data_IF_043166921252
#
_entry.id   IF_043166921252
#
_cell.length_a   1.000
_cell.length_b   1.000
_cell.length_c   1.000
_cell.angle_alpha   90.00
_cell.angle_beta   90.00
_cell.angle_gamma   90.00
#
_symmetry.space_group_name_H-M   'P 1'
#
loop_
_entity.id
_entity.type
_entity.pdbx_description
1 polymer ?
#
# COMPACT_ATOMS: atom_id res chain seq x y z
N UNK A 1 28.09 12.75 13.13
CA UNK A 1 28.64 11.68 13.20
C UNK A 1 27.73 10.76 14.54
N UNK A 2 26.78 9.52 13.60
CA UNK A 2 25.95 8.63 14.12
C UNK A 2 26.07 8.41 15.47
N UNK A 3 24.94 8.18 16.67
CA UNK A 3 25.56 7.46 17.85
C UNK A 3 25.82 6.12 17.25
N UNK A 4 26.11 5.31 18.77
CA UNK A 4 25.92 3.65 18.77
C UNK A 4 24.68 3.15 18.32
N UNK A 5 23.70 3.70 19.00
CA UNK A 5 22.61 3.26 18.97
C UNK A 5 21.86 3.49 17.91
N UNK A 6 21.95 4.90 17.22
CA UNK A 6 21.66 4.83 15.79
C UNK A 6 22.09 4.27 14.95
N UNK A 7 23.21 3.89 14.96
CA UNK A 7 23.73 2.66 13.85
C UNK A 7 23.06 1.38 13.65
N UNK A 8 23.29 1.07 15.43
CA UNK A 8 22.32 -0.39 15.32
C UNK A 8 20.96 -0.26 14.98
N UNK A 9 19.81 0.69 15.30
CA UNK A 9 18.70 0.95 14.39
C UNK A 9 18.56 1.00 13.16
N UNK A 10 19.71 1.84 12.74
CA UNK A 10 19.94 1.76 10.93
C UNK A 10 20.00 0.38 10.38
N UNK A 11 21.19 0.15 10.87
CA UNK A 11 21.53 -1.30 10.21
C UNK A 11 20.30 -2.58 10.48
N UNK A 12 19.48 -2.76 11.68
CA UNK A 12 18.14 -3.50 12.35
C UNK A 12 17.10 -3.23 10.87
N UNK A 13 16.71 -1.42 10.95
CA UNK A 13 16.14 -0.98 9.62
C UNK A 13 16.31 -1.60 8.02
N UNK A 14 17.60 -1.70 7.86
CA UNK A 14 17.94 -2.11 6.43
C UNK A 14 17.54 -3.44 6.44
N UNK A 15 17.85 -4.37 7.53
CA UNK A 15 17.69 -5.87 7.73
C UNK A 15 16.36 -5.99 7.22
N UNK A 16 15.21 -4.99 7.45
CA UNK A 16 14.14 -5.59 7.74
C UNK A 16 13.37 -4.93 6.02
N UNK A 17 14.31 -3.84 5.67
CA UNK A 17 13.54 -3.45 4.20
C UNK A 17 14.00 -4.76 3.67
N UNK A 18 15.28 -5.40 3.60
CA UNK A 18 15.47 -6.50 2.64
C UNK A 18 14.80 -7.88 2.94
N UNK A 19 14.47 -8.07 4.60
CA UNK A 19 13.58 -9.26 4.60
C UNK A 19 11.79 -9.21 4.38
N UNK A 20 11.31 -8.10 3.99
CA UNK A 20 10.29 -7.51 3.49
C UNK A 20 9.53 -7.67 1.91
N UNK A 21 11.22 -8.01 1.11
CA UNK A 21 11.41 -8.10 -0.11
C UNK A 21 11.01 -9.50 -0.11
N UNK A 22 11.04 -10.24 -1.95
CA UNK A 22 10.91 -11.05 -2.42
C UNK A 22 12.43 -11.42 -2.08
N UNK A 23 12.99 -12.90 -2.63
CA UNK A 23 14.10 -13.46 -2.43
C UNK A 23 15.10 -13.05 -3.24
N UNK A 24 14.24 -12.49 -4.37
CA UNK A 24 15.31 -12.31 -5.96
C UNK A 24 15.60 -10.77 -5.73
N UNK A 25 15.12 -10.07 -5.32
CA UNK A 25 15.18 -8.42 -4.90
C UNK A 25 16.33 -8.50 -3.32
N UNK A 26 16.40 -9.16 -2.11
CA UNK A 26 16.73 -8.42 -1.40
C UNK A 26 18.54 -8.54 -1.28
N UNK A 27 19.62 -9.10 -2.59
CA UNK A 27 20.52 -8.79 -2.29
C UNK A 27 20.76 -7.52 -3.32
N UNK A 28 19.98 -6.97 -4.45
CA UNK A 28 19.91 -6.41 -5.54
C UNK A 28 18.88 -5.14 -5.53
N UNK A 29 18.40 -5.14 -3.95
CA UNK A 29 17.07 -4.16 -4.08
C UNK A 29 17.66 -2.75 -3.82
N UNK A 30 18.35 -2.32 -4.05
CA UNK A 30 18.87 -0.66 -4.49
C UNK A 30 19.02 -0.85 -5.92
N UNK A 31 19.23 -1.71 -6.80
CA UNK A 31 20.07 -1.42 -8.33
C UNK A 31 18.46 -1.46 -9.41
N UNK A 32 16.92 -1.70 -8.70
CA UNK A 32 15.92 -2.44 -9.33
C UNK A 32 15.54 -1.18 -10.22
N UNK A 33 15.52 -1.50 -11.99
CA UNK A 33 15.32 -0.67 -12.31
C UNK A 33 14.17 -0.62 -12.41
N UNK A 34 13.26 0.66 -13.22
CA UNK A 34 11.71 0.36 -13.47
C UNK A 34 11.61 -0.01 -14.53
N UNK A 35 10.85 -1.24 -14.73
CA UNK A 35 10.33 -1.72 -15.78
C UNK A 35 8.73 -0.96 -16.30
N UNK A 36 9.00 -0.12 -17.84
CA UNK A 36 7.66 -0.43 -18.18
C UNK A 36 6.47 -1.40 -18.43
N UNK A 37 5.28 -1.63 -18.26
CA UNK A 37 3.97 -2.31 -17.61
C UNK A 37 3.13 -2.13 -19.31
N UNK A 38 3.37 -2.82 -20.12
CA UNK A 38 2.04 -3.13 -21.25
C UNK A 38 1.14 -3.36 -20.73
N UNK A 39 -0.13 -2.69 -21.46
CA UNK A 39 -1.25 -3.11 -20.64
C UNK A 39 -2.02 -4.27 -21.11
N UNK A 40 -2.23 -5.19 -21.12
CA UNK A 40 -2.89 -6.14 -21.46
C UNK A 40 -4.59 -5.76 -21.81
N UNK A 41 -4.78 -5.91 -23.33
CA UNK A 41 -6.15 -6.20 -23.24
C UNK A 41 -7.20 -6.98 -22.60
N UNK A 42 -8.23 -6.83 -22.55
CA UNK A 42 -9.59 -7.56 -21.85
C UNK A 42 -9.59 -8.59 -23.09
N UNK A 43 -9.75 -10.02 -22.31
CA UNK A 43 -10.17 -10.86 -23.06
C UNK A 43 -11.31 -11.59 -22.01
N UNK A 44 -12.52 -12.11 -23.31
CA UNK A 44 -13.53 -12.51 -22.92
C UNK A 44 -14.20 -13.94 -23.05
N UNK A 45 -14.32 -14.13 -22.22
CA UNK A 45 -15.19 -15.87 -22.23
C UNK A 45 -16.47 -16.17 -23.52
N UNK A 46 -16.71 -17.07 -23.80
CA UNK A 46 -17.74 -17.39 -24.64
C UNK A 46 -19.20 -17.00 -24.41
N UNK A 47 -19.17 -16.69 -22.88
CA UNK A 47 -20.69 -15.95 -21.87
C UNK A 47 -20.17 -14.86 -21.89
N UNK A 48 -19.52 -14.28 -22.56
CA UNK A 48 -19.43 -12.95 -22.75
C UNK A 48 -18.26 -12.03 -21.25
N UNK A 49 -18.14 -12.63 -20.37
CA UNK A 49 -17.69 -11.96 -19.39
C UNK A 49 -15.82 -12.08 -19.21
N UNK A 50 -15.33 -11.10 -18.63
CA UNK A 50 -13.87 -11.38 -18.82
C UNK A 50 -13.06 -12.54 -17.85
N UNK A 51 -12.41 -13.32 -18.97
CA UNK A 51 -11.58 -14.02 -19.00
C UNK A 51 -10.30 -13.96 -17.95
N UNK A 52 -10.49 -13.23 -16.70
CA UNK A 52 -9.45 -12.48 -15.76
C UNK A 52 -8.26 -13.13 -15.95
N UNK A 53 -8.37 -14.70 -16.10
CA UNK A 53 -7.28 -15.78 -15.69
C UNK A 53 -6.47 -15.46 -17.12
N UNK A 54 -6.68 -15.12 -18.45
CA UNK A 54 -6.41 -14.85 -19.33
C UNK A 54 -5.58 -13.68 -19.78
N UNK A 55 -5.40 -12.70 -19.53
CA UNK A 55 -5.00 -11.27 -19.42
C UNK A 55 -3.59 -11.21 -19.31
N UNK A 56 -2.98 -11.91 -18.54
CA UNK A 56 -2.19 -11.82 -17.69
C UNK A 56 -0.77 -12.58 -19.02
N UNK A 57 0.52 -11.49 -19.08
CA UNK A 57 1.60 -12.15 -19.90
C UNK A 57 2.89 -12.37 -18.91
N UNK A 58 2.75 -10.77 -18.40
CA UNK A 58 4.02 -11.26 -17.68
C UNK A 58 3.90 -9.85 -16.54
N UNK A 59 4.27 -9.90 -15.40
CA UNK A 59 3.99 -8.96 -14.19
C UNK A 59 5.99 -8.32 -14.41
N UNK A 60 5.83 -6.90 -14.33
CA UNK A 60 6.63 -6.05 -14.04
C UNK A 60 7.08 -6.07 -12.30
N UNK A 61 8.13 -6.02 -12.02
CA UNK A 61 8.93 -5.42 -11.05
C UNK A 61 7.52 -4.95 -9.85
N UNK A 62 7.28 -5.01 -8.34
CA UNK A 62 6.84 -5.01 -7.34
C UNK A 62 7.26 -3.04 -7.47
N UNK A 63 6.45 -2.45 -7.06
CA UNK A 63 6.35 -1.27 -6.63
C UNK A 63 7.31 -1.23 -5.11
N UNK A 64 7.12 -2.37 -4.55
CA UNK A 64 7.65 -2.37 -3.21
C UNK A 64 9.36 -2.75 -3.29
N UNK A 65 9.39 -3.28 -4.71
CA UNK A 65 11.30 -3.76 -5.24
C UNK A 65 11.54 -3.01 -6.05
N UNK A 66 11.06 -1.81 -6.05
CA UNK A 66 11.44 -0.72 -6.94
C UNK A 66 10.93 -0.30 -8.08
N UNK A 67 10.07 -0.85 -8.70
CA UNK A 67 9.28 -0.83 -9.84
C UNK A 67 8.34 0.02 -9.93
N UNK A 68 7.48 0.58 -10.74
CA UNK A 68 6.88 1.25 -10.99
C UNK A 68 5.82 0.88 -10.14
N UNK A 69 4.86 2.47 -9.74
CA UNK A 69 3.48 1.75 -9.33
C UNK A 69 2.26 1.86 -10.50
N UNK A 70 1.67 0.45 -10.26
CA UNK A 70 0.77 0.02 -11.39
C UNK A 70 0.05 1.05 -11.57
N UNK A 71 -0.35 1.97 -10.37
CA UNK A 71 -1.00 3.45 -10.88
C UNK A 71 -0.16 4.64 -10.59
N UNK A 72 -0.33 5.83 -11.61
CA UNK A 72 0.05 6.99 -11.26
C UNK A 72 -0.37 7.94 -9.94
N UNK A 73 -1.56 7.36 -9.79
CA UNK A 73 -2.26 8.18 -8.46
C UNK A 73 -2.93 6.74 -8.13
N UNK A 74 -3.57 7.23 -6.53
CA UNK A 74 -4.26 6.55 -5.48
C UNK A 74 -5.37 5.89 -6.30
N UNK A 75 -5.83 4.76 -6.49
CA UNK A 75 -7.09 4.33 -6.28
C UNK A 75 -8.02 4.21 -5.50
N UNK A 76 -8.85 4.67 -4.99
CA UNK A 76 -9.34 5.09 -3.93
C UNK A 76 -10.75 4.07 -3.71
N UNK A 77 -11.16 3.85 -2.57
CA UNK A 77 -12.84 2.96 -1.93
C UNK A 77 -13.28 4.04 -2.18
N UNK A 78 -14.78 4.10 -2.28
CA UNK A 78 -15.39 4.60 -3.01
C UNK A 78 -16.42 5.73 -1.56
N UNK A 79 -16.28 6.15 -1.04
CA UNK A 79 -17.31 7.20 -0.27
C UNK A 79 -18.69 6.48 0.11
N UNK A 80 -19.25 6.56 1.86
CA UNK A 80 -20.46 6.52 1.46
C UNK A 80 -21.53 7.38 0.60
N UNK A 81 -21.07 8.62 0.73
CA UNK A 81 -21.68 8.88 -0.13
C UNK A 81 -22.01 9.23 -1.55
N UNK A 82 -20.55 8.96 -2.18
CA UNK A 82 -20.71 7.74 -3.43
C UNK A 82 -21.80 6.79 -3.67
N UNK A 83 -21.84 5.88 -2.39
CA UNK A 83 -22.31 4.54 -2.80
C UNK A 83 -24.08 5.02 -2.80
N UNK A 84 -24.44 5.86 -1.81
CA UNK A 84 -25.73 6.27 -1.51
C UNK A 84 -26.24 7.06 -2.61
N UNK A 85 -25.48 7.32 -3.06
CA UNK A 85 -25.96 8.52 -4.55
C UNK A 85 -25.80 7.60 -5.61
N UNK A 86 -25.44 6.52 -5.81
CA UNK A 86 -25.30 5.47 -7.29
C UNK A 86 -26.52 4.42 -6.98
N UNK A 87 -26.96 3.81 -8.03
CA UNK A 87 -27.94 2.83 -7.96
C UNK A 87 -27.49 2.18 -7.19
N UNK A 88 -28.36 0.91 -6.33
CA UNK A 88 -27.58 0.09 -5.78
C UNK A 88 -26.72 -0.97 -6.58
N UNK A 89 -27.77 -1.39 -7.57
CA UNK A 89 -27.04 -1.91 -8.28
C UNK A 89 -26.18 -2.28 -9.23
N UNK A 90 -25.71 -1.19 -9.73
CA UNK A 90 -24.11 -0.58 -9.59
C UNK A 90 -23.36 -0.73 -9.22
N UNK A 91 -23.41 -0.80 -7.81
CA UNK A 91 -22.18 -0.79 -6.67
C UNK A 91 -22.33 -2.09 -6.24
N UNK A 92 -23.24 -3.16 -6.62
CA UNK A 92 -23.40 -4.45 -6.17
C UNK A 92 -22.77 -5.23 -7.49
N UNK A 93 -22.78 -4.91 -8.66
CA UNK A 93 -22.84 -5.38 -10.31
C UNK A 93 -20.46 -5.09 -9.94
N UNK A 94 -20.30 -4.22 -8.93
CA UNK A 94 -18.85 -3.94 -9.86
C UNK A 94 -18.39 -4.62 -8.28
N UNK A 95 -18.62 -4.79 -7.26
CA UNK A 95 -18.15 -5.42 -6.02
C UNK A 95 -17.80 -6.87 -6.33
N UNK A 96 -19.13 -7.62 -7.37
CA UNK A 96 -19.39 -8.85 -7.12
C UNK A 96 -18.22 -9.26 -8.89
N UNK A 97 -18.07 -8.43 -9.27
CA UNK A 97 -17.50 -8.54 -10.97
C UNK A 97 -15.69 -7.93 -10.09
N UNK A 98 -15.03 -7.68 -9.20
CA UNK A 98 -13.82 -7.55 -8.78
C UNK A 98 -13.93 -8.81 -7.88
N UNK A 99 -15.06 -9.15 -6.80
CA UNK A 99 -15.24 -10.83 -6.32
C UNK A 99 -14.77 -12.53 -7.26
N UNK A 100 -15.53 -12.21 -8.48
CA UNK A 100 -15.33 -13.10 -9.28
C UNK A 100 -14.13 -13.25 -10.16
N UNK A 101 -13.06 -11.60 -10.23
CA UNK A 101 -12.09 -11.54 -10.91
C UNK A 101 -10.63 -11.72 -10.18
N UNK A 102 -10.76 -11.73 -8.67
CA UNK A 102 -9.72 -12.02 -7.55
C UNK A 102 -9.97 -13.50 -7.63
N UNK A 103 -10.71 -14.17 -7.05
CA UNK A 103 -11.67 -15.48 -7.11
C UNK A 103 -10.62 -16.21 -8.38
N UNK A 104 -11.15 -15.51 -9.53
CA UNK A 104 -10.30 -16.39 -10.86
C UNK A 104 -8.89 -16.66 -10.60
N UNK A 105 -8.31 -15.34 -10.53
CA UNK A 105 -6.78 -15.16 -10.35
C UNK A 105 -5.86 -15.39 -9.47
N UNK A 106 -6.56 -15.80 -8.23
CA UNK A 106 -5.73 -16.28 -6.74
C UNK A 106 -6.36 -17.43 -6.33
N UNK A 107 -7.53 -17.84 -6.58
CA UNK A 107 -8.35 -18.56 -5.98
C UNK A 107 -8.61 -18.36 -4.50
N UNK A 108 -8.25 -17.38 -3.83
CA UNK A 108 -8.74 -16.76 -2.93
C UNK A 108 -10.32 -17.06 -2.61
N UNK A 109 -10.94 -17.02 -1.30
CA UNK A 109 -12.28 -16.82 -0.79
C UNK A 109 -12.35 -14.94 -1.03
N UNK A 110 -13.53 -14.74 -1.34
CA UNK A 110 -13.79 -13.34 -1.89
C UNK A 110 -14.85 -12.55 -1.53
N UNK A 111 -15.51 -12.03 -1.22
CA UNK A 111 -16.84 -11.68 -0.55
C UNK A 111 -17.32 -9.72 -0.61
N UNK A 112 -18.18 -9.30 -0.84
CA UNK A 112 -18.47 -7.65 -0.72
C UNK A 112 -18.31 -7.35 0.69
N UNK A 113 -17.49 -6.52 1.38
CA UNK A 113 -17.04 -6.42 2.81
C UNK A 113 -18.73 -5.84 3.26
N UNK A 114 -18.73 -5.84 4.92
CA UNK A 114 -19.75 -4.55 5.53
C UNK A 114 -19.37 -3.65 5.28
N UNK A 115 -18.24 -3.26 5.25
CA UNK A 115 -17.52 -1.93 4.87
C UNK A 115 -17.68 -1.39 3.86
N UNK A 116 -18.93 -0.41 3.52
CA UNK A 116 -19.19 0.40 2.01
C UNK A 116 -17.96 0.95 1.63
N UNK A 117 -17.40 0.22 0.45
CA UNK A 117 -16.31 0.97 -0.35
C UNK A 117 -15.45 -0.58 -0.58
N UNK A 118 -15.76 -1.02 0.00
CA UNK A 118 -14.35 -2.31 -0.04
C UNK A 118 -15.06 -3.50 -0.43
N UNK A 119 -14.15 -4.50 -0.62
CA UNK A 119 -14.57 -5.94 -1.14
C UNK A 119 -13.35 -6.89 0.14
N UNK A 120 -13.66 -7.50 0.69
CA UNK A 120 -12.82 -8.38 1.54
C UNK A 120 -12.59 -9.99 1.13
N UNK A 121 -11.49 -10.10 1.02
CA UNK A 121 -10.21 -11.40 0.60
C UNK A 121 -9.65 -12.56 1.54
N UNK A 122 -9.96 -13.64 1.64
CA UNK A 122 -9.51 -13.90 3.25
C UNK A 122 -8.25 -14.63 2.22
N UNK A 123 -7.65 -14.07 3.66
CA UNK A 123 -5.87 -14.71 3.11
C UNK A 123 -5.55 -15.72 3.71
N UNK A 124 -4.26 -16.76 3.61
CA UNK A 124 -4.05 -17.65 4.55
C UNK A 124 -3.63 -18.07 5.53
N UNK A 125 -3.25 -16.72 5.71
CA UNK A 125 -2.07 -16.50 6.69
C UNK A 125 -2.45 -15.05 7.17
N UNK A 126 -1.98 -14.44 8.38
CA UNK A 126 -1.96 -13.03 8.41
C UNK A 126 -0.39 -12.44 8.25
N UNK A 127 0.33 -13.14 7.92
CA UNK A 127 1.47 -12.58 7.20
C UNK A 127 1.41 -12.08 5.81
N UNK A 128 0.47 -13.19 4.79
CA UNK A 128 0.17 -13.09 3.81
C UNK A 128 -1.05 -11.63 3.55
N UNK A 129 -1.85 -11.31 4.64
CA UNK A 129 -2.64 -10.23 4.75
C UNK A 129 -1.97 -9.01 4.95
N UNK A 130 -0.97 -9.12 5.44
CA UNK A 130 -0.05 -7.97 5.86
C UNK A 130 0.79 -7.48 4.89
N UNK A 131 1.55 -8.78 4.13
CA UNK A 131 2.48 -8.44 3.11
C UNK A 131 1.54 -8.02 1.34
N UNK A 132 0.71 -8.84 1.60
CA UNK A 132 -0.16 -8.07 0.33
C UNK A 132 -0.85 -6.60 0.42
N UNK A 133 -1.60 -6.73 1.79
CA UNK A 133 -1.81 -4.80 1.87
C UNK A 133 -1.06 -3.94 1.57
N UNK A 134 0.53 -4.06 2.17
CA UNK A 134 1.77 -3.48 1.81
C UNK A 134 2.13 -3.39 0.50
N UNK A 135 2.21 -4.20 -0.65
CA UNK A 135 2.61 -4.29 -1.87
C UNK A 135 1.67 -3.40 -2.65
N UNK A 136 0.40 -3.54 -2.31
CA UNK A 136 -0.59 -3.54 -2.92
C UNK A 136 -0.91 -1.63 -3.32
N UNK A 137 -0.67 -1.49 -1.60
CA UNK A 137 -0.68 0.05 -1.20
C UNK A 137 0.44 1.25 -2.05
N UNK A 138 1.16 0.49 -1.81
CA UNK A 138 2.52 1.04 -3.20
C UNK A 138 2.57 0.74 -4.71
N UNK A 139 1.22 -0.37 -5.22
CA UNK A 139 1.47 0.01 -6.17
C UNK A 139 -0.07 0.87 -6.85
N UNK A 140 -0.15 1.91 -5.53
CA UNK A 140 -1.00 2.72 -5.79
C UNK A 140 -2.72 2.27 -5.97
N UNK A 141 -2.87 1.39 -5.29
CA UNK A 141 -4.35 0.68 -5.00
C UNK A 141 -4.57 0.70 -3.25
N UNK A 142 -5.73 1.28 -2.88
CA UNK A 142 -5.69 1.04 -1.81
C UNK A 142 -6.01 0.02 -1.19
N UNK A 143 -5.37 -0.14 0.14
CA UNK A 143 -5.74 -1.88 0.67
C UNK A 143 -5.22 -1.43 1.92
N UNK A 144 -5.94 -1.97 2.90
CA UNK A 144 -5.39 -2.23 4.41
C UNK A 144 -5.76 -3.93 4.52
N UNK A 145 -5.74 -4.30 5.56
CA UNK A 145 -5.64 -5.28 6.41
C UNK A 145 -6.39 -5.02 7.73
N UNK A 146 -6.79 -6.21 8.49
CA UNK A 146 -7.16 -6.50 9.79
C UNK A 146 -5.88 -7.20 10.68
N UNK A 147 -6.45 -7.40 11.81
CA UNK A 147 -5.50 -7.70 12.69
C UNK A 147 -5.78 -9.43 12.81
N UNK A 148 -6.22 -9.52 11.86
CA UNK A 148 -6.71 -11.49 11.18
C UNK A 148 -5.91 -11.76 10.12
N UNK A 149 -6.29 -12.64 9.16
CA UNK A 149 -6.15 -13.02 7.68
C UNK A 149 -7.13 -12.08 6.63
N UNK A 150 -7.22 -11.00 7.12
CA UNK A 150 -8.67 -10.27 5.96
C UNK A 150 -8.02 -9.29 5.43
N UNK A 151 -7.96 -8.85 3.98
CA UNK A 151 -7.39 -7.83 2.73
C UNK A 151 -8.45 -7.03 2.41
N UNK A 152 -8.52 -6.17 2.60
CA UNK A 152 -9.80 -4.98 2.12
C UNK A 152 -9.01 -4.41 0.89
N UNK A 153 -9.94 -4.25 -0.18
CA UNK A 153 -9.71 -3.66 -1.63
C UNK A 153 -10.72 -3.25 -2.02
N UNK A 154 -10.44 -1.82 -2.56
CA UNK A 154 -11.17 -1.05 -2.92
C UNK A 154 -12.39 -1.00 -4.09
N UNK A 155 -13.44 -0.21 -3.78
CA UNK A 155 -14.82 -0.67 -4.84
C UNK A 155 -15.37 0.56 -5.03
N UNK A 156 -16.13 0.55 -6.29
CA UNK A 156 -16.95 1.84 -6.23
C UNK A 156 -17.84 1.97 -7.10
N UNK A 157 -19.17 3.00 -7.32
CA UNK A 157 -20.24 2.42 -8.16
C UNK A 157 -19.69 2.80 -9.77
N UNK A 158 -18.75 4.33 -9.65
CA UNK A 158 -18.17 4.18 -10.99
C UNK A 158 -17.10 3.82 -11.61
N UNK A 159 -16.53 2.46 -11.09
CA UNK A 159 -15.85 1.49 -11.28
C UNK A 159 -16.27 0.92 -12.66
N UNK A 160 -15.09 0.96 -13.49
CA UNK A 160 -15.29 0.49 -14.66
C UNK A 160 -14.69 -0.76 -14.92
N UNK A 161 -14.89 -1.78 -15.96
CA UNK A 161 -13.94 -2.92 -16.11
C UNK A 161 -12.88 -3.06 -16.35
N UNK A 162 -12.96 -1.98 -17.56
CA UNK A 162 -12.08 -1.67 -18.39
C UNK A 162 -10.76 -0.99 -17.85
N UNK A 163 -10.83 -0.34 -16.46
CA UNK A 163 -9.65 0.80 -15.76
C UNK A 163 -9.61 0.25 -14.17
N UNK A 164 -10.11 0.60 -13.72
CA UNK A 164 -10.63 0.38 -11.89
C UNK A 164 -10.26 -0.86 -11.82
N UNK A 165 -11.58 -1.57 -12.20
CA UNK A 165 -12.14 -3.28 -11.66
C UNK A 165 -10.40 -4.14 -11.97
N UNK A 166 -10.17 -3.94 -13.41
CA UNK A 166 -9.14 -4.08 -13.97
C UNK A 166 -7.93 -4.25 -13.09
N UNK A 167 -7.37 -3.10 -12.68
CA UNK A 167 -6.52 -2.62 -12.12
C UNK A 167 -6.76 -3.04 -10.77
N UNK A 168 -7.50 -3.06 -9.72
CA UNK A 168 -7.66 -3.65 -8.49
C UNK A 168 -7.37 -5.40 -8.59
N UNK A 169 -7.55 -6.07 -9.77
CA UNK A 169 -7.66 -7.46 -10.15
C UNK A 169 -6.04 -7.57 -10.52
N UNK A 170 -5.47 -6.96 -10.98
CA UNK A 170 -4.18 -6.53 -11.59
C UNK A 170 -2.84 -6.75 -10.55
N UNK A 171 -3.74 -5.59 -9.62
CA UNK A 171 -2.58 -5.41 -8.48
C UNK A 171 -2.65 -7.04 -7.45
N UNK A 172 -3.81 -7.02 -7.21
CA UNK A 172 -3.99 -8.10 -6.59
C UNK A 172 -3.52 -9.82 -6.72
N UNK A 173 -3.40 -10.02 -8.55
CA UNK A 173 -3.00 -10.90 -8.92
C UNK A 173 -1.71 -10.95 -8.73
N UNK A 174 -0.62 -9.59 -9.38
CA UNK A 174 0.84 -9.38 -9.63
C UNK A 174 1.31 -9.88 -7.74
N UNK A 175 0.71 -8.90 -6.86
CA UNK A 175 1.20 -9.31 -5.30
C UNK A 175 0.98 -10.68 -4.78
N UNK A 176 -0.26 -11.27 -5.52
CA UNK A 176 -0.52 -12.53 -4.53
C UNK A 176 0.50 -13.55 -5.57
N UNK A 177 0.64 -13.54 -7.17
CA UNK A 177 1.80 -14.02 -7.74
C UNK A 177 3.09 -14.14 -6.79
N UNK A 178 3.65 -12.22 -6.68
CA UNK A 178 4.80 -12.76 -5.88
C UNK A 178 5.20 -13.22 -4.51
N UNK A 179 3.66 -13.23 -3.79
CA UNK A 179 3.85 -14.02 -2.49
C UNK A 179 4.18 -15.15 -2.73
N UNK A 180 3.21 -15.80 -3.74
CA UNK A 180 3.37 -17.39 -4.01
C UNK A 180 4.73 -18.22 -4.14
N UNK A 181 4.92 -17.25 -5.49
CA UNK A 181 5.96 -18.00 -6.40
C UNK A 181 7.66 -17.36 -6.58
N UNK A 182 7.53 -16.38 -5.50
CA UNK A 182 8.90 -15.49 -5.27
C UNK A 182 9.19 -15.63 -4.00
N UNK A 183 8.55 -16.19 -3.27
CA UNK A 183 9.07 -16.02 -1.50
C UNK A 183 8.68 -17.55 -1.40
N UNK A 184 9.79 -18.22 -0.68
CA UNK A 184 9.87 -19.47 0.06
C UNK A 184 8.86 -19.68 1.17
N UNK A 185 8.30 -20.75 1.59
CA UNK A 185 7.93 -20.88 3.01
C UNK A 185 8.39 -20.45 4.22
N UNK A 186 10.06 -20.02 3.95
CA UNK A 186 10.75 -20.09 4.49
C UNK A 186 10.74 -18.37 5.07
N UNK A 187 11.13 -18.29 3.79
CA UNK A 187 10.60 -16.71 3.83
C UNK A 187 9.30 -16.07 4.05
N UNK A 188 8.20 -16.59 3.80
CA UNK A 188 6.98 -16.06 4.79
C UNK A 188 7.03 -16.38 5.84
N UNK A 189 7.50 -17.47 6.79
CA UNK A 189 7.88 -17.16 7.80
C UNK A 189 8.41 -16.20 8.59
N UNK A 190 9.56 -15.79 8.14
CA UNK A 190 10.47 -14.72 8.44
C UNK A 190 9.21 -13.53 8.30
N UNK A 191 8.68 -13.20 7.12
CA UNK A 191 7.76 -12.13 7.08
C UNK A 191 6.84 -11.95 8.33
N UNK A 192 6.42 -13.02 8.41
CA UNK A 192 5.45 -13.05 9.55
C UNK A 192 5.67 -12.49 10.79
N UNK A 193 7.14 -13.43 11.31
CA UNK A 193 7.94 -13.30 12.33
C UNK A 193 8.21 -11.56 12.81
N UNK A 194 8.85 -11.13 11.55
CA UNK A 194 8.77 -9.77 11.18
C UNK A 194 7.77 -8.40 11.56
N UNK A 195 6.50 -9.21 10.54
CA UNK A 195 5.47 -8.43 11.59
C UNK A 195 5.31 -8.50 12.64
N UNK A 196 4.98 -9.44 13.67
CA UNK A 196 4.50 -9.97 14.94
C UNK A 196 5.89 -8.54 15.39
N UNK A 197 7.16 -8.86 15.04
CA UNK A 197 7.91 -8.14 15.99
C UNK A 197 7.51 -6.32 15.78
N UNK A 198 7.28 -6.10 14.74
CA UNK A 198 6.98 -5.07 14.18
C UNK A 198 5.79 -4.23 14.81
N UNK A 199 4.91 -5.25 14.95
CA UNK A 199 3.40 -5.22 15.79
C UNK A 199 3.80 -4.94 17.28
N UNK A 200 4.67 -5.53 17.62
CA UNK A 200 4.84 -5.26 19.36
C UNK A 200 5.79 -3.61 19.35
N UNK A 201 6.46 -3.23 18.80
CA UNK A 201 7.37 -2.09 18.99
C UNK A 201 6.18 -0.83 18.62
N UNK A 202 5.58 -1.23 17.75
CA UNK A 202 4.60 0.00 17.13
C UNK A 202 3.28 -0.46 16.64
N UNK A 203 1.97 0.37 17.00
CA UNK A 203 0.87 -0.33 15.74
C UNK A 203 1.02 -0.29 14.16
N UNK A 204 0.35 -1.04 13.26
CA UNK A 204 0.31 -0.29 12.07
C UNK A 204 -0.43 0.68 11.84
N UNK A 205 0.18 1.62 11.74
CA UNK A 205 -0.60 3.06 10.65
C UNK A 205 -0.50 2.73 9.08
N UNK A 206 -1.98 2.76 9.30
CA UNK A 206 -2.85 2.26 7.67
C UNK A 206 -3.56 3.01 7.91
N UNK A 207 -4.22 3.64 6.52
CA UNK A 207 -5.68 4.89 6.40
C UNK A 207 -6.57 4.45 7.07
N UNK A 208 -7.69 5.04 7.55
CA UNK A 208 -8.80 4.69 8.32
C UNK A 208 -9.61 3.97 7.24
N UNK A 209 -10.69 2.85 7.44
CA UNK A 209 -11.02 2.60 6.49
C UNK A 209 -12.52 2.75 6.41
N UNK A 210 -13.01 3.85 6.96
CA UNK A 210 -13.75 5.11 6.10
C UNK A 210 -13.49 6.55 6.84
N UNK A 211 -13.41 7.15 5.83
CA UNK A 211 -12.88 8.51 6.60
C UNK A 211 -14.33 9.25 6.78
N UNK A 212 -15.59 8.60 6.61
CA UNK A 212 -16.89 9.67 7.43
C UNK A 212 -16.65 9.66 8.76
N UNK A 213 -16.34 9.01 10.03
CA UNK A 213 -16.40 8.90 11.16
C UNK A 213 -15.22 10.42 11.58
N UNK A 214 -14.79 10.85 10.72
CA UNK A 214 -13.89 12.02 11.29
C UNK A 214 -14.54 13.40 10.61
N UNK A 215 -14.75 14.11 11.79
CA UNK A 215 -15.34 15.40 10.99
C UNK A 215 -14.04 16.47 10.56
N UNK A 216 -14.58 16.85 9.11
CA UNK A 216 -14.08 17.37 8.25
C UNK A 216 -12.84 18.04 8.48
N UNK A 217 -13.23 19.06 9.72
CA UNK A 217 -12.20 20.02 10.21
C UNK A 217 -11.10 19.00 11.54
N UNK A 218 -11.35 18.39 12.14
CA UNK A 218 -10.35 17.71 12.99
C UNK A 218 -9.45 16.59 12.24
N UNK A 219 -9.69 16.23 10.89
CA UNK A 219 -9.18 15.83 9.32
C UNK A 219 -7.85 17.00 9.40
N UNK A 220 -9.13 18.05 8.88
CA UNK A 220 -7.75 19.01 8.21
C UNK A 220 -6.59 19.79 9.46
N UNK A 221 -7.22 19.80 10.84
CA UNK A 221 -6.25 20.02 11.90
C UNK A 221 -4.94 19.19 11.93
N UNK A 222 -5.22 17.99 11.77
CA UNK A 222 -4.44 16.98 12.35
C UNK A 222 -3.87 16.85 11.18
N UNK A 223 -3.67 16.87 10.13
CA UNK A 223 -2.91 16.99 8.91
C UNK A 223 -1.79 18.53 8.99
N UNK A 224 -2.56 19.64 9.29
CA UNK A 224 -1.88 20.99 9.40
C UNK A 224 -0.86 20.53 10.34
N UNK A 225 -0.96 20.10 11.50
CA UNK A 225 -0.21 19.58 12.70
C UNK A 225 1.10 18.97 12.25
N UNK A 226 0.63 17.36 11.55
CA UNK A 226 1.69 17.03 11.08
C UNK A 226 2.71 17.27 10.07
N UNK A 227 1.78 18.20 9.15
CA UNK A 227 2.85 18.79 7.93
C UNK A 227 3.47 19.37 8.53
N UNK A 228 3.35 20.48 9.61
CA UNK A 228 4.20 21.25 10.46
C UNK A 228 5.38 20.57 11.03
N UNK A 229 5.05 19.96 12.03
CA UNK A 229 5.73 18.89 12.90
C UNK A 229 7.02 18.08 11.81
N UNK A 230 6.64 17.70 11.06
CA UNK A 230 7.32 17.02 9.71
C UNK A 230 8.38 18.10 9.36
N UNK A 231 7.67 19.28 8.57
CA UNK A 231 8.36 20.18 8.49
C UNK A 231 9.85 20.84 9.35
N UNK A 232 8.98 21.00 10.41
CA UNK A 232 10.33 21.42 11.26
C UNK A 232 10.96 20.38 12.16
N UNK A 233 10.94 18.97 11.88
CA UNK A 233 11.90 18.07 11.96
C UNK A 233 12.81 17.49 10.80
N UNK A 234 12.23 17.67 9.89
CA UNK A 234 13.09 17.20 8.69
C UNK A 234 13.28 18.35 7.21
N UNK A 235 13.02 19.52 7.60
CA UNK A 235 12.95 20.40 6.16
C UNK A 235 12.25 19.84 5.23
N UNK A 236 10.89 19.00 5.38
CA UNK A 236 10.56 18.35 4.11
C UNK A 236 9.05 19.14 3.47
N UNK A 237 9.27 19.43 2.63
CA UNK A 237 8.02 20.43 1.84
C UNK A 237 7.02 19.32 1.76
N UNK A 238 5.62 19.60 2.59
CA UNK A 238 4.07 18.94 2.23
C UNK A 238 3.84 19.02 0.78
N UNK A 239 2.76 18.15 0.53
CA UNK A 239 2.77 18.20 -1.11
C UNK A 239 0.85 18.99 -0.94
N UNK A 240 0.28 20.25 -1.85
CA UNK A 240 0.02 20.51 -1.52
C UNK A 240 -1.64 20.06 -1.94
N UNK A 241 -1.39 18.95 -3.09
CA UNK A 241 -2.72 18.64 -2.89
C UNK A 241 -3.18 17.19 -2.40
N UNK A 242 -4.64 17.68 -2.10
CA UNK A 242 -5.72 17.09 -1.16
C UNK A 242 -5.47 15.29 -1.66
N UNK A 243 -5.56 14.28 -0.64
CA UNK A 243 -5.42 12.65 -0.95
C UNK A 243 -6.06 12.71 0.45
N UNK A 244 -7.38 11.62 0.34
CA UNK A 244 -8.21 11.38 1.62
C UNK A 244 -7.18 10.32 2.73
N UNK A 245 -7.18 10.56 3.65
CA UNK A 245 -6.39 9.35 4.36
C UNK A 245 -4.93 9.78 4.78
N UNK A 246 -4.10 10.29 3.58
CA UNK A 246 -2.88 10.84 2.97
C UNK A 246 -2.40 12.01 2.86
N UNK A 247 -1.44 12.12 3.91
CA UNK A 247 -0.58 13.43 3.39
C UNK A 247 0.90 13.09 2.83
N UNK A 248 0.77 14.42 1.69
CA UNK A 248 2.71 13.98 0.80
C UNK A 248 3.06 14.68 1.50
N UNK A 249 5.01 13.81 1.12
CA UNK A 249 5.99 14.78 0.93
C UNK A 249 7.19 15.30 -0.12
N UNK A 250 7.82 15.86 -1.18
CA UNK A 250 8.34 16.01 -1.98
C UNK A 250 9.60 15.65 -1.93
N UNK A 251 10.31 15.29 -2.32
CA UNK A 251 11.87 14.68 -2.23
C UNK A 251 12.79 14.38 -3.43
N UNK A 252 13.72 14.66 -3.40
CA UNK A 252 14.73 15.32 -4.25
C UNK A 252 14.94 14.45 -5.48
N UNK A 253 14.35 13.27 -5.55
CA UNK A 253 14.66 11.84 -6.61
C UNK A 253 13.53 10.87 -6.32
N UNK A 254 13.45 10.35 -6.90
CA UNK A 254 12.56 9.15 -7.00
C UNK A 254 13.23 7.80 -6.39
N UNK A 255 14.40 7.87 -6.41
CA UNK A 255 15.72 6.98 -5.50
C UNK A 255 15.35 7.26 -3.72
N UNK A 256 15.07 8.10 -3.62
CA UNK A 256 14.83 8.56 -2.27
C UNK A 256 13.80 8.53 -1.79
N UNK A 257 12.76 9.24 -2.57
CA UNK A 257 10.95 8.42 -2.38
C UNK A 257 10.99 6.99 -2.11
N UNK A 258 11.62 6.06 -2.85
CA UNK A 258 11.58 4.13 -3.30
C UNK A 258 12.23 3.81 -1.87
N UNK A 259 13.50 4.32 -1.47
CA UNK A 259 13.98 3.74 0.06
C UNK A 259 13.21 4.67 0.92
N UNK A 260 12.63 5.83 1.35
CA UNK A 260 11.82 6.43 2.16
C UNK A 260 10.45 5.34 2.35
N UNK A 261 10.32 5.15 0.88
CA UNK A 261 8.72 4.47 1.54
C UNK A 261 8.92 3.01 2.21
N UNK A 262 9.73 2.37 1.35
CA UNK A 262 10.08 1.05 1.79
C UNK A 262 10.74 1.07 3.46
N UNK A 263 11.41 2.10 3.81
CA UNK A 263 11.98 2.53 5.63
C UNK A 263 10.74 2.53 6.53
N UNK A 264 9.56 3.20 5.94
CA UNK A 264 8.05 3.46 6.68
C UNK A 264 7.74 2.48 6.63
N UNK A 265 6.84 1.26 5.35
CA UNK A 265 6.88 0.21 5.48
C UNK A 265 7.43 -0.86 6.53
N UNK A 266 8.56 -0.91 6.75
CA UNK A 266 9.39 -1.32 7.39
C UNK A 266 9.66 -1.47 8.98
N UNK A 267 8.69 -0.08 9.02
CA UNK A 267 8.67 0.99 10.40
C UNK A 267 7.33 0.70 11.04
N UNK A 268 6.57 -0.09 10.17
CA UNK A 268 5.00 -0.35 10.28
C UNK A 268 3.71 0.61 10.14
N UNK A 269 4.34 1.46 9.36
CA UNK A 269 3.41 2.27 8.55
C UNK A 269 3.52 2.36 7.29
N UNK A 270 1.80 2.28 6.45
CA UNK A 270 2.14 2.22 5.15
C UNK A 270 2.53 3.46 4.53
N UNK A 271 3.11 3.40 3.23
CA UNK A 271 3.44 4.27 2.61
C UNK A 271 3.21 3.97 1.17
N UNK A 272 3.11 4.61 0.56
CA UNK A 272 2.81 4.90 -1.07
C UNK A 272 3.72 5.83 -1.68
N UNK A 273 4.05 5.83 -3.41
CA UNK A 273 4.43 7.29 -3.76
C UNK A 273 3.65 7.65 -5.13
N UNK A 274 3.69 8.83 -5.56
CA UNK A 274 3.40 9.07 -6.59
C UNK A 274 4.84 9.81 -7.08
N UNK A 275 5.56 9.31 -8.29
CA UNK A 275 6.94 9.94 -8.56
C UNK A 275 7.81 10.11 -7.63
N UNK A 276 7.68 11.27 -7.24
CA UNK A 276 8.80 11.80 -6.36
C UNK A 276 8.16 12.12 -4.63
N UNK A 277 6.99 12.19 -4.87
CA UNK A 277 6.02 12.19 -3.59
C UNK A 277 5.84 11.03 -2.84
N UNK A 278 6.25 11.48 -1.15
CA UNK A 278 5.96 9.88 -0.98
C UNK A 278 5.28 10.45 -0.03
N UNK A 279 3.59 9.42 0.19
CA UNK A 279 2.49 9.76 1.02
C UNK A 279 1.88 9.04 1.98
N UNK A 280 2.33 9.13 3.33
CA UNK A 280 2.23 8.59 4.21
C UNK A 280 0.72 8.70 5.24
N UNK A 281 -0.21 7.46 5.68
CA UNK A 281 -1.38 7.76 6.10
C UNK A 281 -0.96 9.14 7.52
N UNK A 282 -2.75 9.01 7.27
CA UNK A 282 -3.48 10.33 8.01
C UNK A 282 -4.20 9.41 9.05
N UNK A 283 -4.37 8.62 10.17
CA UNK A 283 -5.51 8.07 10.69
C UNK A 283 -5.42 8.44 12.61
N UNK A 284 -6.43 9.30 12.61
CA UNK A 284 -6.71 10.06 14.30
C UNK A 284 -7.26 9.00 14.86
N UNK A 285 -7.41 7.77 14.53
CA UNK A 285 -8.22 6.45 15.58
C UNK A 285 -6.53 5.94 16.25
N UNK A 286 -6.09 5.33 15.30
CA UNK A 286 -4.66 4.34 15.58
C UNK A 286 -3.43 5.49 15.79
N UNK A 287 -3.03 6.71 15.58
CA UNK A 287 -2.20 7.74 15.87
C UNK A 287 -3.08 9.64 16.05
N UNK A 288 -3.54 9.84 16.73
CA UNK A 288 -4.46 10.81 17.09
C UNK A 288 -3.66 11.89 17.15
N UNK A 289 -2.74 12.32 17.46
CA UNK A 289 -1.65 13.02 17.24
C UNK A 289 -0.83 13.29 16.28
N UNK A 290 -0.85 12.05 15.37
CA UNK A 290 0.26 11.90 14.78
C UNK A 290 1.88 11.69 14.75
N UNK A 291 1.82 11.29 16.31
CA UNK A 291 2.88 11.44 16.77
C UNK A 291 4.08 10.70 16.28
N UNK A 292 3.27 9.27 16.42
CA UNK A 292 4.30 7.87 15.89
C UNK A 292 4.83 8.19 14.18
N UNK A 293 3.81 8.72 13.48
CA UNK A 293 4.06 9.11 12.01
C UNK A 293 5.41 10.34 11.63
N UNK A 294 5.29 10.88 12.39
CA UNK A 294 6.21 11.91 12.65
C UNK A 294 7.40 11.70 13.50
N UNK A 295 7.58 10.68 14.35
CA UNK A 295 8.82 10.50 15.15
C UNK A 295 9.43 9.44 14.06
N UNK A 296 8.45 8.76 13.34
CA UNK A 296 9.58 7.43 12.45
C UNK A 296 10.16 8.19 11.35
N UNK A 297 9.44 9.50 11.08
CA UNK A 297 9.19 9.56 9.43
C UNK A 297 10.57 10.98 9.89
N UNK A 298 10.75 11.46 10.96
CA UNK A 298 12.09 12.46 10.94
C UNK A 298 13.23 11.19 11.27
N UNK A 299 12.91 10.12 12.43
CA UNK A 299 14.34 8.88 11.98
C UNK A 299 14.83 8.47 10.68
N UNK A 300 13.56 8.08 10.03
CA UNK A 300 13.83 8.11 8.87
C UNK A 300 14.59 8.54 7.75
N UNK A 301 14.58 9.76 8.09
CA UNK A 301 15.05 10.89 7.33
C UNK A 301 16.38 11.19 7.78
N UNK A 302 16.50 11.09 8.70
CA UNK A 302 18.08 11.07 9.42
C UNK A 302 19.17 10.30 8.97
N UNK A 303 18.50 8.88 8.54
CA UNK A 303 18.75 7.45 7.97
C UNK A 303 19.43 7.95 6.66
N UNK A 304 18.22 8.21 5.59
CA UNK A 304 18.26 8.47 4.66
C UNK A 304 19.52 9.38 4.28
N UNK A 305 20.04 10.28 4.73
CA UNK A 305 20.46 11.64 5.11
C UNK A 305 22.31 11.10 5.42
N UNK A 306 22.07 10.24 6.05
CA UNK A 306 23.31 9.30 6.15
C UNK A 306 23.98 8.20 4.73
N UNK A 307 22.94 7.55 4.14
CA UNK A 307 22.94 7.43 2.94
C UNK A 307 23.33 8.24 1.94
N UNK A 308 23.16 9.26 2.40
CA UNK A 308 23.44 10.42 0.90
C UNK A 308 21.67 10.22 -0.43
N UNK A 309 20.80 10.19 0.55
CA UNK A 309 19.84 9.69 -0.45
C UNK A 309 19.17 11.44 -0.44
N UNK A 310 19.63 12.05 0.79
CA UNK A 310 18.53 12.97 0.71
C UNK A 310 19.87 14.42 0.80
#
# INVERSE_FOLDING_TARGET
>A
MMSSEDRRAFEALEQRIRAILPEEYQDSYEDVEPISMGSASLKYSQDGKVAWDKIWGSFCDLAMAGGPPHKGKLLMAASRGEIAAAAPEMYRRVTLEICRGIQMVTGLVVAPSPIPGWVQVQCTTKAMAGWLARAIVMENVSSRCDSTTTLYLPAGPGYRVEKEIKNVITSMAKACHYWRDHNSASQQQKIGDLFDAMAAESPLIQPAAVSHDFNVETDRSLRREIANNVRQTTGLTPWEAHCDGWLGFVFPSVKSAIWMMRAMVASNIFARREDTVLFIPVNPISDPGGDVVVRILGRVHRFARVRRLL
#
